data_IF_261036504893
#
_entry.id   IF_261036504893
#
_cell.length_a   1.000
_cell.length_b   1.000
_cell.length_c   1.000
_cell.angle_alpha   90.00
_cell.angle_beta   90.00
_cell.angle_gamma   90.00
#
_symmetry.space_group_name_H-M   'P 1'
#
loop_
_entity.id
_entity.type
_entity.pdbx_description
1 polymer ?
#
# COMPACT_ATOMS: atom_id res chain seq x y z
N UNK A 1 46.09 20.92 -9.33
CA UNK A 1 45.92 22.57 -8.76
C UNK A 1 46.61 23.61 -9.79
N UNK A 2 47.91 23.07 -9.73
CA UNK A 2 48.37 23.56 -10.82
C UNK A 2 48.29 23.46 -12.67
N UNK A 3 48.08 22.74 -12.75
CA UNK A 3 47.30 22.52 -13.99
C UNK A 3 45.77 23.10 -14.44
N UNK A 4 44.83 22.79 -13.06
CA UNK A 4 43.72 23.48 -12.67
C UNK A 4 43.56 24.86 -13.00
N UNK A 5 44.97 25.66 -12.33
CA UNK A 5 44.75 26.93 -12.02
C UNK A 5 45.33 27.37 -13.36
N UNK A 6 46.12 26.73 -14.41
CA UNK A 6 46.38 27.08 -15.32
C UNK A 6 45.41 27.04 -16.73
N UNK A 7 44.02 25.94 -16.42
CA UNK A 7 42.78 25.81 -17.18
C UNK A 7 41.83 27.04 -17.30
N UNK A 8 41.54 26.95 -15.96
CA UNK A 8 40.38 28.36 -15.34
C UNK A 8 41.45 29.58 -15.82
N UNK A 9 41.92 29.89 -15.90
CA UNK A 9 43.20 31.17 -16.29
C UNK A 9 43.11 31.42 -17.47
N UNK A 10 43.21 30.38 -18.48
CA UNK A 10 42.65 30.22 -19.93
C UNK A 10 41.52 30.01 -20.50
N UNK A 11 40.45 29.71 -19.80
CA UNK A 11 39.33 29.77 -20.14
C UNK A 11 38.09 30.34 -19.97
N UNK A 12 38.60 31.48 -20.50
CA UNK A 12 37.52 32.59 -20.74
C UNK A 12 36.07 32.42 -20.82
N UNK A 13 35.42 31.38 -21.35
CA UNK A 13 34.16 31.36 -21.60
C UNK A 13 33.16 30.08 -20.87
N UNK A 14 33.95 29.35 -20.36
CA UNK A 14 32.96 28.38 -19.52
C UNK A 14 33.64 27.39 -18.63
N UNK A 15 34.16 28.18 -16.83
CA UNK A 15 34.56 27.30 -16.34
C UNK A 15 33.54 26.05 -15.93
N UNK A 16 32.52 26.24 -15.69
CA UNK A 16 31.68 25.03 -15.77
C UNK A 16 32.09 23.84 -16.38
N UNK A 17 32.44 24.28 -17.81
CA UNK A 17 33.04 23.18 -18.85
C UNK A 17 34.21 22.46 -17.89
N UNK A 18 35.36 23.49 -17.99
CA UNK A 18 36.78 23.04 -17.05
C UNK A 18 35.95 22.26 -15.45
N UNK A 19 35.33 22.46 -15.03
CA UNK A 19 35.17 21.85 -13.54
C UNK A 19 34.48 20.84 -14.09
N UNK A 20 33.64 20.32 -15.09
CA UNK A 20 32.54 18.99 -15.58
C UNK A 20 33.91 18.31 -15.78
N UNK A 21 35.17 18.36 -16.66
CA UNK A 21 35.92 17.94 -16.89
C UNK A 21 36.89 16.83 -16.06
N UNK A 22 37.29 17.99 -14.53
CA UNK A 22 37.83 17.67 -13.74
C UNK A 22 36.93 16.38 -12.95
N UNK A 23 35.17 16.91 -12.84
CA UNK A 23 34.45 16.25 -12.19
C UNK A 23 34.58 15.03 -12.54
N UNK A 24 34.79 14.21 -14.18
CA UNK A 24 34.71 12.98 -14.76
C UNK A 24 36.02 12.62 -14.53
N UNK A 25 36.95 13.11 -14.73
CA UNK A 25 38.68 12.63 -14.18
C UNK A 25 38.54 12.18 -13.15
N UNK A 26 38.11 12.67 -12.18
CA UNK A 26 37.99 12.13 -10.71
C UNK A 26 37.05 10.93 -10.48
N UNK A 27 35.49 11.18 -11.33
CA UNK A 27 35.12 10.20 -10.94
C UNK A 27 35.89 8.66 -11.74
N UNK A 28 36.08 8.69 -12.48
CA UNK A 28 37.45 7.21 -13.76
C UNK A 28 38.26 7.08 -12.57
N UNK A 29 38.61 8.07 -12.01
CA UNK A 29 39.66 7.85 -10.86
C UNK A 29 39.30 6.87 -9.17
N UNK A 30 37.85 7.03 -9.33
CA UNK A 30 36.89 6.46 -8.50
C UNK A 30 37.28 7.79 -7.04
N UNK A 31 37.63 8.95 -7.11
CA UNK A 31 37.44 9.77 -6.22
C UNK A 31 36.12 10.50 -6.20
N UNK A 32 34.97 9.90 -5.77
CA UNK A 32 33.46 10.36 -5.85
C UNK A 32 33.58 11.40 -5.22
N UNK A 33 33.79 11.65 -3.81
CA UNK A 33 33.54 13.24 -3.19
C UNK A 33 34.22 14.07 -4.04
N UNK A 34 35.08 14.12 -4.14
CA UNK A 34 35.78 15.12 -5.19
C UNK A 34 35.40 15.27 -6.42
N UNK A 35 35.23 14.19 -6.77
CA UNK A 35 33.84 14.75 -8.11
C UNK A 35 33.04 15.14 -8.35
N UNK A 36 32.18 15.15 -6.99
CA UNK A 36 30.93 15.45 -6.52
C UNK A 36 30.95 17.17 -5.97
N UNK A 37 31.89 17.97 -5.86
CA UNK A 37 32.46 19.05 -5.35
C UNK A 37 32.80 19.62 -6.40
N UNK A 38 33.34 19.34 -7.77
CA UNK A 38 33.57 19.95 -8.65
C UNK A 38 32.31 19.75 -9.70
N UNK A 39 31.24 18.69 -9.86
CA UNK A 39 30.37 19.18 -10.55
C UNK A 39 28.86 20.09 -9.42
N UNK A 40 29.18 20.47 -8.69
CA UNK A 40 28.88 21.45 -7.96
C UNK A 40 29.07 22.74 -8.05
N UNK A 41 30.55 22.95 -8.23
CA UNK A 41 30.93 24.10 -8.94
C UNK A 41 31.04 24.40 -10.27
N UNK A 42 30.51 23.67 -11.01
CA UNK A 42 30.04 23.40 -12.52
C UNK A 42 28.32 24.65 -11.98
N UNK A 43 27.76 23.72 -11.46
CA UNK A 43 26.49 23.52 -10.88
C UNK A 43 25.77 25.41 -10.91
N UNK A 44 26.82 26.19 -9.79
CA UNK A 44 27.10 27.28 -9.21
C UNK A 44 27.17 28.63 -10.09
N UNK A 45 27.84 27.90 -11.17
CA UNK A 45 28.58 28.78 -12.35
C UNK A 45 27.48 29.89 -12.76
N UNK A 46 27.24 30.92 -13.10
CA UNK A 46 26.62 31.87 -12.79
C UNK A 46 26.80 31.79 -14.80
N UNK A 47 27.53 31.98 -15.70
CA UNK A 47 28.12 31.74 -16.62
C UNK A 47 27.65 30.72 -17.50
N UNK A 48 27.83 29.43 -16.67
CA UNK A 48 27.46 28.29 -17.45
C UNK A 48 25.84 28.51 -17.26
N UNK A 49 25.03 29.36 -16.83
CA UNK A 49 23.82 28.84 -16.85
C UNK A 49 23.36 29.58 -18.00
N UNK A 50 24.01 29.65 -19.26
CA UNK A 50 23.64 29.54 -20.77
C UNK A 50 23.70 28.92 -21.76
N UNK A 51 24.89 27.84 -20.69
CA UNK A 51 25.37 26.58 -21.79
C UNK A 51 24.89 25.49 -21.20
N UNK A 52 25.27 24.64 -22.05
CA UNK A 52 25.00 23.03 -21.57
C UNK A 52 25.47 22.18 -20.72
N UNK A 53 26.72 23.21 -20.43
CA UNK A 53 27.73 22.81 -19.09
C UNK A 53 26.81 22.22 -17.48
N UNK A 54 25.81 23.27 -17.25
CA UNK A 54 25.06 22.86 -16.36
C UNK A 54 24.38 21.83 -16.43
N UNK A 55 23.36 21.29 -17.59
CA UNK A 55 22.78 20.50 -17.81
C UNK A 55 24.08 18.76 -17.34
N UNK A 56 25.04 18.94 -17.97
CA UNK A 56 25.99 18.07 -18.29
C UNK A 56 26.70 17.70 -17.09
N UNK A 57 26.47 18.86 -15.61
CA UNK A 57 27.15 18.53 -14.25
C UNK A 57 25.86 18.04 -13.53
N UNK A 58 24.63 17.84 -13.65
CA UNK A 58 23.75 17.10 -13.27
C UNK A 58 23.87 15.66 -13.31
N UNK A 59 23.88 15.64 -14.75
CA UNK A 59 24.59 13.97 -15.57
C UNK A 59 25.31 13.62 -14.73
N UNK A 60 26.65 14.32 -14.67
CA UNK A 60 27.75 13.52 -13.98
C UNK A 60 27.81 13.18 -12.73
N UNK A 61 27.28 14.38 -11.77
CA UNK A 61 26.69 14.45 -10.26
C UNK A 61 25.79 12.61 -10.04
N UNK A 62 24.81 12.63 -11.22
CA UNK A 62 23.70 11.34 -10.86
C UNK A 62 24.57 10.40 -11.48
N UNK A 63 25.30 10.37 -12.10
CA UNK A 63 26.53 8.72 -12.63
C UNK A 63 27.30 8.87 -11.05
N UNK A 64 28.02 9.59 -10.44
CA UNK A 64 28.85 9.24 -9.45
C UNK A 64 27.62 8.73 -8.51
N UNK A 65 26.26 9.12 -8.05
CA UNK A 65 25.41 9.05 -7.49
C UNK A 65 25.14 7.22 -7.62
N UNK A 66 24.97 7.37 -9.14
CA UNK A 66 24.76 5.58 -9.57
C UNK A 66 25.73 4.76 -9.05
N UNK A 67 26.84 4.98 -9.27
CA UNK A 67 28.17 4.22 -8.90
C UNK A 67 27.69 4.18 -6.99
N UNK A 68 27.37 4.92 -6.31
CA UNK A 68 27.46 4.59 -5.39
C UNK A 68 25.82 4.08 -4.81
N UNK A 69 25.46 3.25 -5.63
CA UNK A 69 24.10 2.91 -6.23
C UNK A 69 23.04 4.09 -4.94
N UNK A 70 22.98 4.76 -5.16
CA UNK A 70 22.18 5.99 -4.30
C UNK A 70 21.26 6.41 -5.52
N UNK A 71 20.18 5.75 -6.39
CA UNK A 71 19.49 5.75 -7.27
C UNK A 71 18.73 6.74 -7.14
N UNK A 72 17.94 7.00 -5.63
CA UNK A 72 16.88 8.26 -5.63
C UNK A 72 17.33 9.52 -5.58
N UNK A 73 18.52 9.72 -5.43
CA UNK A 73 19.11 11.33 -5.49
C UNK A 73 19.53 11.38 -6.84
N UNK A 74 19.83 10.34 -7.26
CA UNK A 74 20.81 10.11 -9.13
C UNK A 74 19.20 11.12 -9.69
N UNK A 75 18.04 10.32 -9.03
CA UNK A 75 16.94 10.71 -10.65
C UNK A 75 16.49 11.82 -10.05
N UNK A 76 16.16 12.55 -8.85
CA UNK A 76 16.76 14.20 -8.19
C UNK A 76 17.03 14.86 -8.94
N UNK A 77 18.39 14.65 -9.43
CA UNK A 77 19.19 15.40 -10.26
C UNK A 77 19.00 15.57 -11.51
N UNK A 78 19.03 14.60 -11.99
CA UNK A 78 18.51 14.05 -12.90
C UNK A 78 17.10 15.02 -13.92
N UNK A 79 16.33 15.18 -13.45
CA UNK A 79 14.57 15.61 -13.21
C UNK A 79 15.47 16.84 -13.09
N UNK A 80 16.01 17.50 -12.05
CA UNK A 80 16.54 18.73 -12.27
C UNK A 80 17.24 19.25 -13.41
N UNK A 81 18.50 18.84 -14.42
CA UNK A 81 18.90 18.78 -15.17
C UNK A 81 17.99 19.01 -16.34
N UNK A 82 16.52 17.93 -16.65
CA UNK A 82 15.51 18.05 -17.68
C UNK A 82 14.74 19.57 -17.41
N UNK A 83 14.32 19.73 -16.57
CA UNK A 83 14.18 20.58 -15.81
C UNK A 83 14.34 22.37 -16.49
N UNK A 84 15.79 21.93 -16.46
CA UNK A 84 17.26 23.61 -16.96
C UNK A 84 16.72 23.10 -18.25
N UNK A 85 17.01 21.90 -18.58
CA UNK A 85 17.15 21.62 -20.45
C UNK A 85 16.17 22.63 -21.44
N UNK A 86 15.01 21.83 -20.57
CA UNK A 86 13.37 22.63 -21.25
C UNK A 86 13.64 24.04 -21.11
N UNK A 87 13.75 24.30 -19.68
CA UNK A 87 13.27 26.23 -19.63
C UNK A 87 14.10 26.74 -20.51
N UNK A 88 15.30 26.23 -20.89
CA UNK A 88 16.28 26.82 -21.87
C UNK A 88 16.15 26.40 -23.31
N UNK A 89 15.74 25.82 -23.89
CA UNK A 89 15.28 25.18 -25.34
C UNK A 89 16.54 24.16 -25.66
N UNK A 90 17.36 23.99 -24.50
CA UNK A 90 18.64 23.20 -24.78
C UNK A 90 18.60 21.93 -24.73
N UNK A 91 18.72 21.21 -26.41
CA UNK A 91 18.48 19.73 -26.17
C UNK A 91 19.50 18.74 -25.81
N UNK A 92 20.64 19.36 -25.79
CA UNK A 92 22.20 19.14 -25.88
C UNK A 92 22.01 17.79 -24.34
N UNK A 93 22.53 17.20 -24.19
CA UNK A 93 22.73 15.84 -23.41
C UNK A 93 20.90 15.21 -22.57
N UNK A 94 19.87 16.08 -23.46
CA UNK A 94 18.42 16.01 -22.82
C UNK A 94 18.62 13.97 -22.75
N UNK A 95 18.84 13.44 -24.25
CA UNK A 95 18.79 11.58 -24.47
C UNK A 95 19.33 11.50 -23.36
N UNK A 96 20.84 11.45 -22.86
CA UNK A 96 21.46 10.99 -21.65
C UNK A 96 20.77 11.46 -20.40
N UNK A 97 19.69 12.30 -20.13
CA UNK A 97 19.45 12.56 -18.84
C UNK A 97 18.21 11.37 -19.14
N UNK A 98 17.39 11.36 -20.15
CA UNK A 98 16.75 10.36 -20.45
C UNK A 98 16.77 8.94 -20.29
N UNK A 99 17.97 8.10 -20.92
CA UNK A 99 18.90 6.79 -21.05
C UNK A 99 19.42 6.78 -19.40
N UNK A 100 19.66 7.62 -18.42
CA UNK A 100 20.06 7.45 -17.18
C UNK A 100 19.11 7.36 -16.53
N UNK A 101 18.11 8.18 -16.68
CA UNK A 101 16.51 8.14 -15.42
C UNK A 101 15.75 6.66 -15.58
N UNK A 102 16.04 6.55 -17.10
CA UNK A 102 15.82 4.50 -17.19
C UNK A 102 16.33 3.85 -16.32
N UNK A 103 17.82 3.89 -16.49
CA UNK A 103 18.50 3.26 -15.78
C UNK A 103 18.52 2.74 -14.31
N UNK A 104 18.68 4.10 -13.60
CA UNK A 104 18.28 4.49 -12.35
C UNK A 104 16.94 4.19 -11.62
N UNK A 105 15.84 3.76 -12.52
CA UNK A 105 14.49 3.23 -12.57
C UNK A 105 14.65 1.85 -12.39
N UNK A 106 15.09 1.39 -13.11
CA UNK A 106 15.34 0.07 -13.64
C UNK A 106 15.93 -0.55 -12.04
N UNK A 107 17.31 -0.30 -12.10
CA UNK A 107 17.67 -0.24 -10.44
C UNK A 107 16.73 -0.73 -9.19
N UNK A 108 15.88 0.43 -9.29
CA UNK A 108 14.87 0.22 -8.26
C UNK A 108 13.56 -0.73 -8.42
N UNK A 109 13.71 -1.52 -9.50
CA UNK A 109 12.59 -2.39 -10.37
C UNK A 109 11.88 -1.47 -10.60
N UNK A 110 11.03 -0.59 -10.46
CA UNK A 110 10.33 0.55 -10.98
C UNK A 110 10.08 0.48 -12.46
N UNK A 111 10.31 -0.69 -13.24
CA UNK A 111 9.87 -1.28 -14.77
C UNK A 111 8.93 -0.30 -15.65
N UNK A 112 7.61 0.11 -14.70
CA UNK A 112 6.86 1.19 -15.72
C UNK A 112 7.89 2.58 -15.56
N UNK A 113 8.60 3.18 -14.92
CA UNK A 113 9.09 4.27 -14.77
C UNK A 113 9.74 4.26 -15.84
N UNK A 114 10.78 3.06 -15.64
CA UNK A 114 12.32 2.59 -16.85
C UNK A 114 11.63 2.63 -17.94
N UNK A 115 10.43 1.92 -18.51
CA UNK A 115 10.07 2.02 -19.64
C UNK A 115 9.18 3.45 -20.23
N UNK A 116 8.54 4.44 -19.24
CA UNK A 116 8.36 5.66 -20.13
C UNK A 116 9.82 6.20 -20.39
N UNK A 117 10.49 6.36 -19.56
CA UNK A 117 11.89 7.19 -19.87
C UNK A 117 12.25 6.33 -21.13
N UNK A 118 12.46 5.36 -21.09
CA UNK A 118 13.07 4.62 -22.35
C UNK A 118 12.42 5.44 -23.63
N UNK A 119 11.35 5.09 -23.47
CA UNK A 119 10.03 5.27 -24.81
C UNK A 119 10.62 7.03 -25.43
N UNK A 120 10.90 8.19 -24.06
CA UNK A 120 10.77 9.27 -24.36
C UNK A 120 12.30 9.30 -24.98
N UNK A 121 13.54 8.56 -24.52
CA UNK A 121 14.82 8.73 -24.82
C UNK A 121 14.92 8.10 -26.77
N UNK A 122 13.90 7.13 -27.13
CA UNK A 122 13.94 6.47 -28.05
C UNK A 122 13.39 7.31 -29.15
N UNK A 123 12.15 7.96 -28.97
CA UNK A 123 11.50 8.89 -29.99
C UNK A 123 12.70 10.18 -30.02
N UNK A 124 13.52 10.96 -29.05
CA UNK A 124 13.94 11.83 -29.02
C UNK A 124 15.58 11.52 -30.42
N UNK A 125 15.82 9.95 -30.10
CA UNK A 125 16.63 9.34 -31.05
C UNK A 125 16.93 8.91 -32.14
N UNK A 126 15.58 9.48 -32.92
CA UNK A 126 15.40 8.58 -33.97
C UNK A 126 15.61 8.33 -35.09
N UNK A 127 17.05 8.28 -35.55
CA UNK A 127 18.32 8.36 -36.19
C UNK A 127 19.23 6.84 -36.24
N UNK A 128 18.89 5.98 -35.24
CA UNK A 128 19.66 4.89 -35.03
C UNK A 128 18.90 3.86 -34.42
N UNK A 129 18.11 3.16 -35.64
CA UNK A 129 17.08 1.90 -34.51
C UNK A 129 18.34 0.76 -35.03
N UNK A 130 18.81 0.65 -33.56
CA UNK A 130 19.65 -0.80 -33.85
C UNK A 130 19.25 -1.94 -33.07
N UNK A 131 19.30 -3.32 -33.51
CA UNK A 131 18.45 -4.66 -33.12
C UNK A 131 19.06 -4.57 -31.37
N UNK A 132 20.10 -4.11 -30.83
CA UNK A 132 20.29 -4.07 -29.75
C UNK A 132 19.16 -3.66 -28.63
N UNK A 133 18.99 -2.25 -28.99
CA UNK A 133 17.62 -1.24 -28.61
C UNK A 133 16.35 -2.08 -28.29
N UNK A 134 16.73 -2.70 -29.58
CA UNK A 134 14.97 -3.54 -29.66
C UNK A 134 14.02 -4.61 -28.13
N UNK A 135 15.25 -5.21 -28.30
CA UNK A 135 15.87 -6.54 -27.25
C UNK A 135 16.07 -5.78 -26.12
N UNK A 136 16.61 -5.00 -25.42
CA UNK A 136 16.17 -3.72 -24.29
C UNK A 136 15.23 -3.05 -23.97
N UNK A 137 14.08 -2.64 -25.24
CA UNK A 137 12.74 -2.42 -24.83
C UNK A 137 12.02 -3.75 -24.35
N UNK A 138 11.94 -4.61 -25.53
CA UNK A 138 11.77 -5.70 -24.77
C UNK A 138 11.76 -6.68 -24.03
N UNK A 139 12.76 -6.54 -23.25
CA UNK A 139 13.09 -6.95 -21.64
C UNK A 139 12.84 -6.46 -21.10
N UNK A 140 12.55 -4.68 -20.68
CA UNK A 140 12.26 -3.62 -20.26
C UNK A 140 10.57 -4.31 -19.89
N UNK A 141 10.06 -4.41 -20.93
CA UNK A 141 8.66 -5.03 -21.39
C UNK A 141 7.77 -6.13 -20.53
N UNK A 142 8.61 -6.96 -20.75
CA UNK A 142 8.61 -8.09 -20.53
C UNK A 142 8.77 -8.39 -18.59
N UNK A 143 9.65 -7.48 -18.28
CA UNK A 143 9.60 -6.87 -16.68
C UNK A 143 8.61 -6.42 -15.93
N UNK A 144 8.21 -5.33 -16.85
CA UNK A 144 7.19 -4.73 -16.31
C UNK A 144 5.98 -5.16 -16.44
N UNK A 145 5.50 -6.47 -17.46
CA UNK A 145 4.51 -6.98 -17.40
C UNK A 145 4.05 -8.09 -16.30
N UNK A 146 5.36 -8.28 -15.98
CA UNK A 146 5.66 -9.46 -14.89
C UNK A 146 5.56 -8.99 -13.51
N UNK A 147 6.14 -8.02 -13.62
CA UNK A 147 5.41 -6.94 -12.06
C UNK A 147 4.05 -6.59 -11.97
N UNK A 148 3.57 -6.56 -13.04
CA UNK A 148 2.22 -5.88 -13.20
C UNK A 148 1.17 -6.67 -13.04
N UNK A 149 1.61 -8.27 -13.50
CA UNK A 149 0.51 -9.29 -13.23
C UNK A 149 0.77 -9.84 -11.78
N UNK A 150 2.03 -9.69 -11.30
CA UNK A 150 2.79 -9.91 -9.50
C UNK A 150 1.75 -9.32 -8.39
N UNK A 151 1.51 -7.68 -9.05
CA UNK A 151 0.49 -7.00 -8.89
C UNK A 151 -0.44 -7.14 -8.19
N UNK A 152 -1.13 -7.55 -9.48
CA UNK A 152 -3.63 -7.84 -9.73
C UNK A 152 -2.60 -9.57 -8.97
N UNK A 153 -1.96 -10.23 -8.99
CA UNK A 153 -2.20 -11.52 -8.34
C UNK A 153 -2.21 -11.10 -6.12
N UNK A 154 -1.54 -10.45 -6.08
CA UNK A 154 -1.12 -9.67 -4.72
C UNK A 154 -2.42 -8.91 -3.91
N UNK A 155 -2.56 -8.05 -5.19
CA UNK A 155 -4.27 -7.59 -4.69
C UNK A 155 -5.52 -8.35 -5.09
N UNK A 156 -5.23 -9.25 -5.63
CA UNK A 156 -6.45 -10.80 -5.62
C UNK A 156 -6.34 -11.36 -4.59
N UNK A 157 -5.11 -11.63 -4.22
CA UNK A 157 -5.06 -12.30 -3.00
C UNK A 157 -5.53 -11.63 -1.32
N UNK A 158 -5.24 -10.48 -1.55
CA UNK A 158 -5.61 -9.92 -0.30
C UNK A 158 -7.35 -9.24 -0.45
N UNK A 159 -8.13 -9.28 -1.45
CA UNK A 159 -9.45 -9.58 -2.00
C UNK A 159 -9.97 -10.48 -1.46
N UNK A 160 -9.21 -11.95 -1.33
CA UNK A 160 -9.99 -13.15 -1.25
C UNK A 160 -9.69 -13.25 0.39
N UNK A 161 -8.27 -12.51 0.87
CA UNK A 161 -8.41 -12.71 2.44
C UNK A 161 -9.27 -12.27 3.19
N UNK A 162 -9.64 -11.00 2.39
CA UNK A 162 -10.99 -10.05 3.58
C UNK A 162 -12.07 -10.55 2.81
N UNK A 163 -12.61 -11.23 2.08
CA UNK A 163 -13.98 -12.12 1.98
C UNK A 163 -13.54 -13.26 2.57
N UNK A 164 -13.00 -13.84 3.20
CA UNK A 164 -13.12 -15.23 3.77
C UNK A 164 -12.89 -14.52 5.07
N UNK A 165 -12.25 -13.44 5.71
CA UNK A 165 -12.57 -12.91 7.16
C UNK A 165 -13.74 -12.26 7.54
N UNK A 166 -14.68 -12.03 6.26
CA UNK A 166 -15.98 -11.66 6.43
C UNK A 166 -17.01 -12.44 6.46
N UNK A 167 -16.74 -13.73 5.55
CA UNK A 167 -17.34 -15.09 5.73
C UNK A 167 -17.50 -15.47 7.33
N UNK A 168 -15.58 -15.50 7.75
CA UNK A 168 -15.57 -16.01 9.38
C UNK A 168 -16.28 -15.26 10.21
N UNK A 169 -16.36 -13.55 9.62
CA UNK A 169 -17.04 -13.04 10.92
C UNK A 169 -18.70 -13.13 10.91
N UNK A 170 -19.14 -13.44 9.49
CA UNK A 170 -20.70 -13.25 9.41
C UNK A 170 -21.01 -14.76 10.26
N UNK A 171 -20.34 -15.92 9.98
CA UNK A 171 -20.59 -17.32 10.79
C UNK A 171 -20.45 -17.36 12.19
N UNK A 172 -19.22 -16.80 12.50
CA UNK A 172 -19.52 -16.37 13.90
C UNK A 172 -20.69 -15.97 14.71
N UNK A 173 -21.34 -15.16 14.05
CA UNK A 173 -22.44 -14.13 14.47
C UNK A 173 -23.61 -15.21 14.49
N UNK A 174 -23.91 -15.60 13.24
CA UNK A 174 -25.00 -16.80 13.02
C UNK A 174 -25.00 -18.27 14.19
N UNK A 175 -23.74 -18.54 15.05
CA UNK A 175 -23.40 -19.54 15.52
C UNK A 175 -23.79 -19.13 16.67
N UNK A 176 -23.49 -17.47 17.13
CA UNK A 176 -24.32 -16.75 18.27
C UNK A 176 -25.84 -16.59 18.41
N UNK A 177 -26.27 -16.49 17.56
CA UNK A 177 -27.71 -16.40 16.97
C UNK A 177 -28.35 -17.40 17.77
N UNK A 178 -27.66 -18.81 17.10
CA UNK A 178 -28.25 -19.85 16.89
C UNK A 178 -28.31 -20.68 18.99
N UNK A 179 -27.29 -20.27 19.08
CA UNK A 179 -27.03 -20.45 20.79
C UNK A 179 -27.83 -19.60 21.43
N UNK A 180 -28.27 -18.32 20.99
CA UNK A 180 -29.11 -17.38 21.96
C UNK A 180 -30.81 -18.18 21.90
N UNK A 181 -31.28 -18.20 20.43
CA UNK A 181 -32.47 -19.47 20.22
C UNK A 181 -32.48 -20.07 20.87
N UNK A 182 -31.62 -21.05 20.73
CA UNK A 182 -31.44 -22.56 21.48
C UNK A 182 -31.60 -21.65 23.53
N UNK A 183 -31.01 -21.25 23.56
CA UNK A 183 -31.51 -20.73 25.03
C UNK A 183 -32.58 -19.95 25.41
N UNK A 184 -33.21 -19.45 24.38
CA UNK A 184 -34.49 -18.96 24.53
C UNK A 184 -35.49 -19.75 24.74
N UNK A 185 -35.74 -20.54 23.38
CA UNK A 185 -36.13 -21.64 23.42
C UNK A 185 -36.21 -23.04 24.99
N UNK A 186 -34.78 -23.21 24.92
CA UNK A 186 -34.83 -23.90 26.23
C UNK A 186 -35.67 -23.56 27.70
N UNK A 187 -35.38 -22.10 27.82
CA UNK A 187 -35.83 -21.32 28.62
C UNK A 187 -37.21 -21.50 28.36
N UNK A 188 -38.31 -20.79 27.25
CA UNK A 188 -39.47 -20.78 26.78
C UNK A 188 -40.22 -22.22 27.73
N UNK A 189 -39.67 -23.78 27.17
CA UNK A 189 -39.71 -24.93 27.35
C UNK A 189 -40.08 -25.19 29.22
N UNK A 190 -38.90 -24.58 29.58
CA UNK A 190 -38.60 -24.56 31.06
C UNK A 190 -39.75 -23.97 31.99
N UNK A 191 -40.33 -22.59 31.28
CA UNK A 191 -41.24 -21.89 31.84
C UNK A 191 -42.61 -22.49 31.58
N UNK A 192 -42.82 -23.09 30.45
CA UNK A 192 -44.22 -23.67 30.09
C UNK A 192 -44.26 -25.15 30.76
N UNK A 193 -43.67 -25.73 31.11
CA UNK A 193 -43.37 -26.70 32.59
C UNK A 193 -43.74 -26.52 33.60
N UNK A 194 -43.13 -25.55 34.03
CA UNK A 194 -43.51 -24.59 35.63
C UNK A 194 -45.04 -24.15 35.60
N UNK A 195 -45.46 -23.56 34.52
CA UNK A 195 -46.86 -23.42 34.40
C UNK A 195 -47.98 -24.57 34.57
N UNK A 196 -47.22 -25.48 33.56
CA UNK A 196 -48.67 -26.93 33.59
C UNK A 196 -48.74 -26.87 35.09
N UNK A 197 -47.24 -27.31 35.88
CA UNK A 197 -47.32 -28.06 37.12
C UNK A 197 -48.04 -27.17 38.09
N UNK A 198 -47.93 -25.74 37.93
CA UNK A 198 -48.67 -24.47 38.52
C UNK A 198 -50.42 -24.76 38.68
N UNK A 199 -50.82 -25.39 37.26
CA UNK A 199 -52.16 -25.09 37.15
C UNK A 199 -52.69 -26.51 37.50
N UNK A 200 -51.86 -27.78 37.51
CA UNK A 200 -52.09 -29.17 38.11
C UNK A 200 -52.50 -28.99 39.45
N UNK A 201 -50.91 -28.17 40.13
CA UNK A 201 -51.39 -27.96 41.80
C UNK A 201 -52.78 -27.13 41.74
N UNK A 202 -52.73 -25.66 41.38
CA UNK A 202 -54.13 -25.02 41.63
C UNK A 202 -55.24 -26.16 41.65
N UNK A 203 -55.69 -27.02 40.31
CA UNK A 203 -56.89 -27.85 40.28
C UNK A 203 -56.61 -28.19 41.25
N UNK A 204 -55.52 -29.41 41.75
CA UNK A 204 -55.66 -30.68 42.88
C UNK A 204 -55.98 -29.62 44.15
N UNK A 205 -56.13 -28.99 44.45
CA UNK A 205 -56.13 -27.93 45.62
C UNK A 205 -57.92 -27.16 45.64
N UNK A 206 -58.40 -26.92 44.42
CA UNK A 206 -59.61 -26.53 44.22
C UNK A 206 -60.35 -27.99 44.36
N UNK A 207 -59.84 -29.25 43.83
CA UNK A 207 -60.70 -30.28 44.18
C UNK A 207 -61.14 -30.61 45.47
N UNK A 208 -59.45 -30.52 46.30
CA UNK A 208 -59.63 -30.80 47.64
C UNK A 208 -60.39 -29.91 48.55
N UNK A 209 -60.53 -28.57 48.04
CA UNK A 209 -61.84 -27.74 48.78
C UNK A 209 -62.69 -28.08 48.34
N UNK A 210 -63.22 -28.12 47.61
CA UNK A 210 -65.04 -28.75 46.91
C UNK A 210 -65.16 -30.20 47.87
N UNK A 211 -64.11 -31.17 47.80
CA UNK A 211 -64.90 -32.61 48.34
C UNK A 211 -64.83 -31.97 49.90
N UNK A 212 -63.75 -31.02 50.49
CA UNK A 212 -63.62 -30.84 51.78
C UNK A 212 -65.20 -29.79 52.46
N UNK A 213 -65.95 -29.33 50.98
CA UNK A 213 -67.00 -28.26 51.22
C UNK A 213 -68.35 -29.23 51.50
N UNK A 214 -68.17 -30.33 50.54
CA UNK A 214 -68.87 -31.19 50.31
C UNK A 214 -69.18 -31.99 51.85
N UNK A 215 -67.99 -32.59 52.52
CA UNK A 215 -67.93 -33.46 53.73
C UNK A 215 -68.39 -32.40 54.80
N UNK A 216 -68.33 -31.12 54.99
CA UNK A 216 -68.84 -29.72 55.80
C UNK A 216 -70.30 -30.08 55.91
N UNK A 217 -70.77 -30.11 54.77
CA UNK A 217 -72.25 -29.87 54.09
C UNK A 217 -73.00 -31.18 54.58
N UNK A 218 -72.40 -32.37 54.72
CA UNK A 218 -72.85 -33.29 54.75
C UNK A 218 -72.61 -33.80 56.25
N UNK A 219 -71.63 -33.23 56.95
CA UNK A 219 -72.11 -33.39 58.56
C UNK A 219 -72.83 -32.23 58.93
N UNK A 220 -72.95 -31.26 58.43
CA UNK A 220 -74.01 -30.06 59.20
C UNK A 220 -75.46 -30.71 59.02
N UNK A 221 -75.87 -31.57 57.68
CA UNK A 221 -76.90 -31.81 57.10
C UNK A 221 -77.11 -33.42 58.23
N UNK A 222 -75.98 -33.93 58.56
CA UNK A 222 -76.27 -34.97 59.88
C UNK A 222 -76.42 -35.05 61.18
N UNK A 223 -75.88 -33.53 61.76
CA UNK A 223 -75.80 -32.64 63.10
C UNK A 223 -77.04 -32.41 63.23
N UNK A 224 -78.13 -31.46 62.52
CA UNK A 224 -79.55 -31.50 62.42
C UNK A 224 -80.45 -32.24 62.16
N UNK A 225 -80.13 -33.35 61.96
CA UNK A 225 -80.42 -35.15 61.99
C UNK A 225 -80.58 -35.46 63.53
N UNK A 226 -79.99 -35.27 63.85
CA UNK A 226 -79.83 -36.06 65.58
C UNK A 226 -80.23 -34.88 66.50
N UNK A 227 -80.75 -33.67 66.73
CA UNK A 227 -81.68 -33.23 67.30
C UNK A 227 -83.23 -32.74 67.25
N UNK A 228 -83.65 -34.01 66.97
CA UNK A 228 -85.54 -34.16 67.07
C UNK A 228 -85.95 -34.44 68.35
N UNK A 229 -86.26 -33.54 69.48
CA UNK A 229 -87.00 -33.91 70.27
C UNK A 229 -87.93 -35.32 70.65
N UNK A 230 -87.59 -36.11 70.85
CA UNK A 230 -89.30 -37.23 71.34
C UNK A 230 -89.75 -36.48 72.15
N UNK A 231 -90.62 -37.07 71.73
CA UNK A 231 -92.46 -36.73 72.44
C UNK A 231 -93.42 -37.54 72.92
#
# INVERSE_FOLDING_TARGET
HEAEKLMLENDFYDQAHTYNLFGNILCDSGEYVQAIEYYKKAMKDKQAAQTSSIVYAHLGYARVLMKEKNYEEAILLLKQGLAISYARANAIHRNALYETLSTCYEQLHQYHNALNYYKVFRLENDSLFNKDKERDLSEMRFKYDTERQENMIKQSKLDVMQKEQRIQQQTFILIIIFIVLGLLYYLYQRKNKLYVSIVKQNQEAIKRETELNRRIRELEQNGKSGNAPEK
#
